data_IF_706296720631
#
_entry.id   IF_706296720631
#
_cell.length_a   1.000
_cell.length_b   1.000
_cell.length_c   1.000
_cell.angle_alpha   90.00
_cell.angle_beta   90.00
_cell.angle_gamma   90.00
#
_symmetry.space_group_name_H-M   'P 1'
#
loop_
_entity.id
_entity.type
_entity.pdbx_description
1 polymer ?
#
# COMPACT_ATOMS: atom_id res chain seq x y z
N UNK A 1 4.46 -7.64 20.48
CA UNK A 1 5.26 -7.61 19.43
C UNK A 1 5.42 -6.26 18.72
N UNK A 2 6.33 -5.80 18.41
CA UNK A 2 6.39 -5.00 17.56
C UNK A 2 6.58 -5.09 15.83
N UNK A 3 5.07 -4.67 15.34
CA UNK A 3 5.32 -5.37 13.83
C UNK A 3 5.97 -3.84 13.31
N UNK A 4 6.99 -3.34 12.77
CA UNK A 4 7.55 -2.31 12.16
C UNK A 4 6.68 -2.14 10.62
N UNK A 5 5.59 -1.29 10.71
CA UNK A 5 4.30 -1.29 9.73
C UNK A 5 5.21 -0.15 9.19
N UNK A 6 6.42 1.03 9.82
CA UNK A 6 6.96 2.04 9.01
C UNK A 6 7.63 1.09 7.74
N UNK A 7 8.41 0.37 8.17
CA UNK A 7 9.79 -0.17 7.56
C UNK A 7 8.85 -1.12 6.32
N UNK A 8 7.48 -1.74 6.46
CA UNK A 8 6.74 -2.31 5.54
C UNK A 8 6.04 -1.21 4.42
N UNK A 9 5.32 -0.20 5.25
CA UNK A 9 4.92 1.16 4.25
C UNK A 9 6.10 1.89 3.56
N UNK A 10 7.34 1.59 3.79
CA UNK A 10 8.44 2.08 3.17
C UNK A 10 8.52 0.93 1.90
N UNK A 11 8.76 -0.28 2.16
CA UNK A 11 9.22 -1.07 1.50
C UNK A 11 7.73 -1.05 0.02
N UNK A 12 6.71 -0.98 0.62
CA UNK A 12 5.63 -1.04 -0.40
C UNK A 12 5.85 0.42 -1.54
N UNK A 13 6.01 1.87 -0.91
CA UNK A 13 6.14 2.18 -1.76
C UNK A 13 7.44 2.54 -2.56
N UNK A 14 8.32 1.61 -1.98
CA UNK A 14 9.46 1.30 -3.19
C UNK A 14 9.33 0.46 -4.24
N UNK A 15 8.35 -0.46 -4.18
CA UNK A 15 7.71 -1.42 -5.41
C UNK A 15 6.95 -1.11 -5.62
N UNK A 16 6.03 0.46 -5.29
CA UNK A 16 5.03 1.29 -6.39
C UNK A 16 5.73 2.15 -7.51
N UNK A 17 6.88 2.63 -6.83
CA UNK A 17 7.64 3.74 -7.57
C UNK A 17 8.68 3.38 -8.13
N UNK A 18 9.10 1.78 -7.70
CA UNK A 18 9.92 1.18 -9.04
C UNK A 18 9.40 0.50 -10.15
N UNK A 19 7.78 0.12 -9.89
CA UNK A 19 6.94 -0.28 -11.07
C UNK A 19 6.62 0.87 -12.10
N UNK A 20 6.85 2.00 -11.44
CA UNK A 20 6.36 3.08 -12.40
C UNK A 20 7.75 4.01 -13.16
N UNK A 21 8.76 4.11 -12.36
CA UNK A 21 10.65 4.35 -12.39
C UNK A 21 10.60 4.71 -13.84
N UNK A 22 10.12 3.69 -14.51
CA UNK A 22 10.65 3.96 -16.22
C UNK A 22 9.61 4.47 -17.37
N UNK A 23 7.78 4.85 -16.77
CA UNK A 23 7.21 4.91 -17.66
C UNK A 23 6.72 6.50 -17.21
N UNK A 24 7.01 6.81 -15.67
CA UNK A 24 6.17 7.52 -15.10
C UNK A 24 7.14 8.06 -13.91
N UNK A 25 8.50 9.06 -14.18
CA UNK A 25 9.55 8.84 -12.80
C UNK A 25 8.83 10.25 -11.80
N UNK A 26 7.96 11.16 -12.36
CA UNK A 26 7.99 12.67 -11.98
C UNK A 26 6.38 12.10 -11.04
N UNK A 27 5.98 11.08 -11.10
CA UNK A 27 4.81 10.26 -10.16
C UNK A 27 5.49 9.99 -8.64
N UNK A 28 6.66 9.71 -8.99
CA UNK A 28 7.40 9.26 -7.39
C UNK A 28 7.06 9.98 -6.04
N UNK A 29 6.79 11.51 -6.80
CA UNK A 29 6.04 12.69 -5.54
C UNK A 29 4.60 12.32 -5.29
N UNK A 30 4.16 12.49 -6.08
CA UNK A 30 2.78 11.80 -5.91
C UNK A 30 2.06 10.35 -5.16
N UNK A 31 3.12 9.38 -4.90
CA UNK A 31 3.19 8.62 -4.52
C UNK A 31 3.33 8.24 -3.59
N UNK A 32 4.20 9.40 -3.32
CA UNK A 32 4.92 9.63 -1.44
C UNK A 32 3.98 10.10 -0.97
N UNK A 33 3.25 11.76 -1.28
CA UNK A 33 2.02 11.97 -1.00
C UNK A 33 0.89 11.24 -0.24
N UNK A 34 0.75 10.17 -1.64
CA UNK A 34 -0.70 9.69 -1.23
C UNK A 34 -0.58 8.70 -0.26
N UNK A 35 0.36 7.59 -0.50
CA UNK A 35 0.87 6.85 0.53
C UNK A 35 1.09 7.49 2.52
N UNK A 36 1.48 8.69 1.95
CA UNK A 36 1.59 9.19 3.49
C UNK A 36 -0.22 9.66 4.02
N UNK A 37 -0.72 9.77 3.02
CA UNK A 37 -2.15 10.27 3.12
C UNK A 37 -2.71 8.92 3.74
N UNK A 38 -2.44 7.85 3.27
CA UNK A 38 -3.19 6.69 3.61
C UNK A 38 -2.60 5.87 4.58
N UNK A 39 -1.41 6.47 5.41
CA UNK A 39 -0.51 5.54 6.28
C UNK A 39 -1.15 5.48 7.49
N UNK A 40 -2.03 5.95 8.26
CA UNK A 40 -2.61 6.12 9.32
C UNK A 40 -3.76 4.87 9.17
N UNK A 41 -4.51 5.05 7.84
CA UNK A 41 -5.58 4.04 7.55
C UNK A 41 -5.10 2.73 7.19
N UNK A 42 -4.16 2.25 6.87
CA UNK A 42 -3.15 1.01 6.58
C UNK A 42 -2.59 0.62 7.82
N UNK A 43 -1.96 1.92 9.06
CA UNK A 43 -1.38 1.14 10.23
C UNK A 43 -2.92 0.52 11.05
N UNK A 44 -4.18 1.68 11.09
CA UNK A 44 -5.06 1.02 11.42
C UNK A 44 -5.54 -0.58 11.10
N UNK A 45 -5.69 -0.63 10.04
CA UNK A 45 -5.70 -2.33 9.81
C UNK A 45 -4.81 -3.51 9.88
N UNK A 46 -3.53 -2.95 9.43
CA UNK A 46 -2.28 -3.69 10.20
C UNK A 46 -2.68 -4.57 11.62
N UNK A 47 -2.71 -2.92 12.87
CA UNK A 47 -3.10 -3.31 14.15
C UNK A 47 -4.36 -4.34 14.40
N UNK A 48 -5.51 -4.29 13.57
CA UNK A 48 -6.50 -4.94 13.76
C UNK A 48 -6.49 -6.18 13.29
N UNK A 49 -5.60 -6.53 12.65
CA UNK A 49 -5.03 -7.75 12.01
C UNK A 49 -4.28 -8.33 12.71
N UNK A 50 -3.13 -7.58 13.50
CA UNK A 50 -2.63 -8.00 13.98
C UNK A 50 -3.27 -8.43 16.02
N UNK A 51 -4.12 -8.12 15.78
CA UNK A 51 -5.05 -8.59 17.08
C UNK A 51 -5.50 -9.49 17.03
N UNK A 52 -6.15 -9.76 16.59
CA UNK A 52 -7.13 -10.59 15.57
C UNK A 52 -8.54 -9.95 15.85
N UNK A 53 -8.54 -9.08 15.45
CA UNK A 53 -10.00 -7.90 15.60
C UNK A 53 -10.96 -8.20 14.15
N UNK A 54 -9.81 -8.26 13.15
CA UNK A 54 -10.36 -8.66 11.65
C UNK A 54 -9.72 -10.02 11.55
N UNK A 55 -10.12 -10.47 10.50
CA UNK A 55 -9.19 -11.65 10.27
C UNK A 55 -8.67 -11.90 8.55
N UNK A 56 -7.96 -12.70 7.69
CA UNK A 56 -7.19 -11.98 7.09
C UNK A 56 -7.72 -12.03 5.56
N UNK A 57 -8.85 -12.23 5.36
CA UNK A 57 -10.10 -12.39 4.73
C UNK A 57 -10.48 -10.19 4.53
N UNK A 58 -10.88 -10.20 5.75
CA UNK A 58 -11.33 -9.00 5.66
C UNK A 58 -10.19 -7.90 5.58
N UNK A 59 -9.06 -7.75 6.38
CA UNK A 59 -7.65 -7.31 6.16
C UNK A 59 -7.58 -6.99 4.52
N UNK A 60 -7.84 -8.33 3.62
CA UNK A 60 -7.63 -8.41 2.53
C UNK A 60 -8.79 -7.31 1.72
N UNK A 61 -9.96 -7.80 1.94
CA UNK A 61 -10.87 -6.99 1.34
C UNK A 61 -10.77 -5.66 1.77
N UNK A 62 -10.48 -4.89 2.68
CA UNK A 62 -10.41 -3.17 3.24
C UNK A 62 -9.02 -3.10 2.59
N UNK A 63 -8.05 -4.01 2.49
CA UNK A 63 -6.85 -3.51 1.42
C UNK A 63 -6.80 -3.03 -0.03
N UNK A 64 -8.02 -4.10 -0.33
CA UNK A 64 -7.94 -3.63 -2.09
C UNK A 64 -9.06 -2.23 -1.74
N UNK A 65 -9.99 -2.54 -1.20
CA UNK A 65 -10.40 -0.59 -0.99
C UNK A 65 -9.51 0.49 -1.18
N UNK A 66 -8.82 0.34 -0.25
CA UNK A 66 -7.67 1.07 0.01
C UNK A 66 -6.86 1.41 -1.25
N UNK A 67 -6.47 0.34 -2.19
CA UNK A 67 -5.77 0.33 -3.47
C UNK A 67 -6.39 1.07 -4.11
N UNK A 68 -8.16 0.98 -4.47
CA UNK A 68 -9.18 1.14 -5.30
C UNK A 68 -9.12 3.14 -5.38
N UNK A 69 -8.93 3.70 -3.86
CA UNK A 69 -8.56 4.80 -3.55
C UNK A 69 -7.46 5.49 -3.84
N UNK A 70 -6.31 4.59 -3.79
CA UNK A 70 -4.99 5.43 -3.91
C UNK A 70 -5.15 5.39 -5.10
N UNK A 71 -6.08 4.27 -6.12
CA UNK A 71 -5.28 4.39 -7.95
C UNK A 71 -6.50 5.57 -8.64
N UNK A 72 -7.54 6.07 -8.04
CA UNK A 72 -8.40 6.95 -8.22
C UNK A 72 -7.51 8.37 -8.00
N UNK A 73 -6.66 8.20 -6.72
CA UNK A 73 -6.24 9.58 -6.78
C UNK A 73 -5.00 9.86 -7.56
N UNK A 74 -4.33 8.69 -7.83
CA UNK A 74 -3.02 8.75 -8.74
C UNK A 74 -3.51 8.91 -9.97
N UNK A 75 -4.57 8.29 -10.24
CA UNK A 75 -5.46 8.68 -11.91
C UNK A 75 -5.99 10.10 -12.16
N UNK A 76 -5.80 11.05 -10.44
CA UNK A 76 -6.77 12.69 -10.69
C UNK A 76 -5.00 13.35 -10.71
N UNK A 77 -4.16 12.83 -11.32
CA UNK A 77 -2.86 13.39 -11.19
C UNK A 77 -2.87 13.14 -12.69
N UNK A 78 -2.69 14.61 -13.28
CA UNK A 78 -3.08 14.74 -14.93
C UNK A 78 -2.11 14.12 -15.63
N UNK A 79 -1.11 14.05 -15.20
CA UNK A 79 0.47 13.18 -15.94
C UNK A 79 0.34 11.45 -15.81
N UNK A 80 -0.64 10.92 -14.95
CA UNK A 80 -0.69 9.56 -14.87
C UNK A 80 -1.63 8.69 -15.57
N UNK A 81 -1.24 8.06 -16.64
CA UNK A 81 -2.36 7.04 -17.38
C UNK A 81 -3.10 6.20 -16.09
N UNK A 82 -4.32 5.59 -16.38
CA UNK A 82 -5.08 4.28 -16.07
C UNK A 82 -4.16 3.08 -15.51
N UNK A 83 -3.05 3.14 -16.86
CA UNK A 83 -2.18 1.77 -16.43
C UNK A 83 -1.12 2.43 -15.55
N UNK A 84 -0.53 3.11 -15.89
CA UNK A 84 0.37 2.97 -14.88
C UNK A 84 0.23 3.14 -13.29
N UNK A 85 -1.18 4.23 -13.14
CA UNK A 85 -1.95 3.97 -12.09
C UNK A 85 -1.99 2.41 -11.20
N UNK A 86 -2.53 2.07 -12.36
CA UNK A 86 -3.13 0.32 -11.85
C UNK A 86 -1.43 -0.24 -11.60
N UNK A 87 -0.57 -0.45 -12.28
CA UNK A 87 0.37 -0.81 -11.94
C UNK A 87 1.61 -0.35 -10.65
N UNK A 88 1.05 0.84 -10.51
CA UNK A 88 1.66 1.52 -9.21
C UNK A 88 1.07 0.96 -7.85
N UNK A 89 0.10 0.87 -8.16
CA UNK A 89 -1.26 0.62 -7.00
C UNK A 89 -1.05 -1.13 -6.60
N UNK A 90 -0.83 -1.62 -7.95
CA UNK A 90 -0.87 -3.17 -6.97
C UNK A 90 0.09 -3.58 -6.44
N UNK A 91 1.70 -3.04 -7.37
CA UNK A 91 3.12 -3.32 -6.70
C UNK A 91 2.76 -2.92 -5.08
N UNK A 92 2.07 -1.67 -4.97
CA UNK A 92 1.69 -0.97 -3.53
C UNK A 92 1.60 -2.21 -2.34
N UNK A 93 0.01 -2.55 -3.25
CA UNK A 93 -0.86 -2.99 -2.42
C UNK A 93 -0.48 -4.67 -2.26
N UNK A 94 0.59 -5.19 -3.12
CA UNK A 94 1.12 -6.71 -3.09
C UNK A 94 2.29 -6.30 -1.43
N UNK A 95 2.84 -5.96 -1.96
CA UNK A 95 4.33 -5.70 -0.94
C UNK A 95 3.62 -5.51 0.56
N UNK A 96 2.46 -4.57 0.68
CA UNK A 96 2.41 -3.97 1.82
C UNK A 96 1.09 -5.10 2.25
N UNK A 97 0.37 -5.78 1.59
CA UNK A 97 -0.27 -7.22 1.86
C UNK A 97 0.54 -8.72 2.62
N UNK A 98 1.52 -8.88 1.61
CA UNK A 98 2.65 -9.69 1.99
C UNK A 98 3.43 -9.25 3.48
N UNK A 99 3.91 -8.39 3.53
CA UNK A 99 4.65 -7.84 4.32
C UNK A 99 3.65 -7.86 5.91
N UNK A 100 2.54 -6.98 5.74
CA UNK A 100 2.18 -7.48 6.69
C UNK A 100 1.60 -8.78 7.61
N UNK A 101 1.01 -9.37 6.26
CA UNK A 101 0.60 -10.72 6.79
C UNK A 101 1.70 -11.80 6.93
N UNK A 102 3.20 -11.61 6.84
CA UNK A 102 4.19 -12.15 6.97
C UNK A 102 4.73 -12.12 8.81
N UNK A 103 4.49 -10.60 8.58
CA UNK A 103 4.84 -10.29 10.28
C UNK A 103 3.94 -10.74 11.29
N UNK A 104 2.72 -10.76 10.92
CA UNK A 104 1.74 -11.07 11.98
C UNK A 104 2.06 -12.60 12.23
N UNK A 105 2.45 -13.54 10.76
CA UNK A 105 2.40 -14.62 10.98
C UNK A 105 3.71 -15.26 11.72
N UNK A 106 4.57 -14.23 11.37
CA UNK A 106 5.91 -14.48 12.36
C UNK A 106 5.86 -14.15 14.05
N UNK A 107 4.72 -13.58 14.37
CA UNK A 107 3.93 -13.06 15.44
C UNK A 107 3.56 -13.72 16.36
N UNK A 108 3.21 -14.93 15.82
CA UNK A 108 1.78 -15.81 16.19
C UNK A 108 3.15 -17.22 17.01
#
# INVERSE_FOLDING_TARGET
>A
MDIDIGAILQTALGAATDAVRKSAPQVEDYLREIAHGHEAAIRSLAEALARGDIDEATFNDEMDDEGRTLQAELQAVAVVTKAIAQRAVNAFRDALVDGITTAVKAAL
#
